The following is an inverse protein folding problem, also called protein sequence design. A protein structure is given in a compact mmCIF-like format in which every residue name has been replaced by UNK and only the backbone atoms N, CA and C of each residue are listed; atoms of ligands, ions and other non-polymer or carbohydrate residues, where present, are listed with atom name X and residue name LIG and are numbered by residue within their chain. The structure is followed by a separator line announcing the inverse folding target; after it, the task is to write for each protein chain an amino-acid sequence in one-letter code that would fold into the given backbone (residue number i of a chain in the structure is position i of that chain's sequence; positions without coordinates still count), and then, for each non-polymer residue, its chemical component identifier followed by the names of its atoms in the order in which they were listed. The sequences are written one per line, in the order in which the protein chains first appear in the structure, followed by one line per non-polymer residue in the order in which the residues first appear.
data_IF_554259991296
#
_entry.id   IF_554259991296
#
_cell.length_a   1.000
_cell.length_b   1.000
_cell.length_c   1.000
_cell.angle_alpha   90.00
_cell.angle_beta   90.00
_cell.angle_gamma   90.00
#
_symmetry.space_group_name_H-M   'P 1'
#
loop_
_entity.id
_entity.type
_entity.pdbx_description
1 polymer ?
#
# COMPACT_ATOMS: atom_id res chain seq x y z
N UNK A 1 1.55 -32.39 7.73
CA UNK A 1 2.22 -32.16 8.80
C UNK A 1 1.11 -31.38 9.48
N UNK A 2 0.58 -31.79 10.98
CA UNK A 2 -0.49 -31.23 11.79
C UNK A 2 0.17 -29.79 12.12
N UNK A 3 -0.75 -28.97 12.03
CA UNK A 3 0.10 -27.60 12.04
C UNK A 3 0.17 -27.57 13.78
N UNK A 4 0.75 -26.85 14.15
CA UNK A 4 1.42 -26.01 15.58
C UNK A 4 1.14 -24.40 15.50
N UNK A 5 0.64 -24.51 16.48
CA UNK A 5 1.01 -22.70 17.04
C UNK A 5 1.97 -22.61 17.74
N UNK A 6 2.57 -21.53 17.49
CA UNK A 6 3.55 -21.22 18.08
C UNK A 6 3.30 -19.95 19.16
N UNK A 7 2.90 -19.84 20.52
CA UNK A 7 2.74 -19.08 21.14
C UNK A 7 3.62 -17.83 21.54
N UNK A 8 3.44 -16.52 21.79
CA UNK A 8 4.79 -15.52 22.39
C UNK A 8 3.44 -14.79 23.18
N UNK A 9 4.19 -14.23 24.38
CA UNK A 9 3.22 -13.19 25.40
C UNK A 9 3.74 -11.85 25.09
N UNK A 10 4.80 -11.19 24.20
CA UNK A 10 4.91 -10.17 23.96
C UNK A 10 5.44 -9.51 24.72
N UNK A 11 7.14 -10.31 25.92
CA UNK A 11 7.12 -9.48 26.90
C UNK A 11 6.72 -9.50 28.02
N UNK A 12 5.13 -10.25 28.25
CA UNK A 12 4.17 -10.54 29.61
C UNK A 12 3.09 -9.72 28.98
N UNK A 13 2.98 -8.67 27.69
CA UNK A 13 2.02 -7.74 27.81
C UNK A 13 0.77 -8.52 27.41
N UNK A 14 0.37 -9.78 27.12
CA UNK A 14 -0.98 -10.26 26.87
C UNK A 14 -0.83 -11.87 27.72
N UNK A 15 -1.78 -12.18 28.36
CA UNK A 15 -1.58 -13.07 28.72
C UNK A 15 -2.51 -14.23 27.20
N UNK A 16 -2.03 -15.43 27.58
CA UNK A 16 -2.11 -16.80 26.89
C UNK A 16 -2.37 -17.94 27.43
N UNK A 17 -3.61 -18.62 27.33
CA UNK A 17 -3.93 -20.07 27.66
C UNK A 17 -3.70 -21.10 26.87
N UNK A 18 -2.44 -21.30 26.83
CA UNK A 18 -2.24 -22.70 25.76
C UNK A 18 -3.02 -23.82 25.76
N UNK A 19 -3.51 -24.02 27.01
CA UNK A 19 -4.00 -25.30 26.93
C UNK A 19 -5.53 -24.90 26.44
N UNK A 20 -6.09 -24.30 27.25
CA UNK A 20 -7.68 -23.56 26.54
C UNK A 20 -7.61 -22.87 25.16
N UNK A 21 -6.24 -22.58 23.96
CA UNK A 21 -6.12 -22.71 22.98
C UNK A 21 -6.33 -23.94 22.01
N UNK A 22 -5.79 -24.84 23.25
CA UNK A 22 -5.08 -26.17 22.06
C UNK A 22 -6.14 -26.99 22.15
N UNK A 23 -7.18 -26.51 23.23
CA UNK A 23 -8.51 -27.73 23.23
C UNK A 23 -9.59 -27.38 22.18
N UNK A 24 -9.98 -25.66 21.82
CA UNK A 24 -10.60 -25.01 21.30
C UNK A 24 -10.58 -24.98 19.88
N UNK A 25 -9.20 -25.08 19.56
CA UNK A 25 -8.76 -24.99 17.90
C UNK A 25 -8.23 -26.30 17.48
N UNK A 26 -8.34 -27.24 17.93
CA UNK A 26 -7.87 -28.85 17.88
C UNK A 26 -6.33 -28.79 17.33
N UNK A 27 -5.46 -27.46 17.70
CA UNK A 27 -4.56 -27.43 17.14
C UNK A 27 -3.31 -27.63 18.66
N UNK A 28 -2.28 -28.27 18.25
CA UNK A 28 -0.97 -28.15 19.12
C UNK A 28 -0.78 -27.11 19.26
N UNK A 29 -0.29 -26.57 20.50
CA UNK A 29 -0.05 -25.09 21.00
C UNK A 29 1.65 -25.58 21.04
N UNK A 30 2.17 -24.43 21.22
CA UNK A 30 3.80 -24.82 21.78
C UNK A 30 3.41 -23.98 23.51
N UNK A 31 4.74 -24.18 24.24
CA UNK A 31 5.07 -23.11 25.48
C UNK A 31 4.29 -21.87 24.92
N UNK A 32 4.18 -21.01 25.90
CA UNK A 32 4.31 -19.80 25.65
C UNK A 32 6.00 -19.20 25.79
N UNK A 33 6.33 -18.34 24.84
CA UNK A 33 6.91 -17.46 24.70
C UNK A 33 7.38 -16.08 25.22
N UNK A 34 8.22 -16.11 25.50
CA UNK A 34 8.14 -13.84 25.73
C UNK A 34 8.53 -13.12 24.87
N UNK A 35 9.62 -13.52 24.38
CA UNK A 35 10.96 -12.67 23.24
C UNK A 35 11.06 -13.74 21.70
N UNK A 36 10.18 -14.51 21.29
CA UNK A 36 9.89 -14.87 20.14
C UNK A 36 11.00 -15.32 19.14
N UNK A 37 10.57 -13.07 18.91
CA UNK A 37 11.04 -12.34 17.53
C UNK A 37 12.51 -11.77 17.66
N UNK A 38 12.95 -11.96 19.16
CA UNK A 38 14.68 -11.67 19.77
C UNK A 38 14.74 -12.81 20.61
N UNK A 39 15.32 -12.67 21.73
CA UNK A 39 15.90 -13.63 22.23
C UNK A 39 15.89 -15.00 22.51
N UNK A 40 15.16 -15.65 21.96
CA UNK A 40 14.25 -16.78 21.73
C UNK A 40 14.15 -17.00 20.33
N UNK A 41 14.38 -16.43 19.49
CA UNK A 41 14.79 -16.51 17.71
C UNK A 41 14.74 -17.96 17.35
N UNK A 42 15.58 -18.83 18.37
CA UNK A 42 15.93 -19.82 17.58
C UNK A 42 15.07 -21.14 17.94
N UNK A 43 13.94 -20.74 18.96
CA UNK A 43 12.65 -21.73 18.89
C UNK A 43 11.71 -21.35 18.04
N UNK A 44 11.89 -20.57 17.40
CA UNK A 44 10.83 -20.13 16.32
C UNK A 44 11.49 -20.75 14.57
N UNK A 45 13.16 -20.93 14.84
CA UNK A 45 13.70 -21.42 13.68
C UNK A 45 13.53 -22.90 13.54
N UNK A 46 13.24 -23.75 15.03
CA UNK A 46 13.07 -24.82 15.38
C UNK A 46 11.93 -25.52 14.74
N UNK A 47 10.73 -24.81 15.01
CA UNK A 47 9.50 -24.92 14.92
C UNK A 47 9.19 -24.87 13.26
N UNK A 48 9.88 -23.78 12.54
CA UNK A 48 9.53 -23.57 11.25
C UNK A 48 10.40 -24.69 10.59
N UNK A 49 11.46 -25.01 10.75
CA UNK A 49 12.25 -25.90 10.36
C UNK A 49 11.04 -27.57 10.32
N UNK A 50 10.39 -27.69 11.18
CA UNK A 50 9.83 -28.71 11.64
C UNK A 50 8.49 -29.19 10.58
N UNK A 51 8.49 -28.04 9.92
CA UNK A 51 7.01 -27.50 9.12
C UNK A 51 5.84 -27.54 10.27
N UNK A 52 4.60 -27.00 9.59
CA UNK A 52 3.53 -26.42 9.74
C UNK A 52 3.91 -25.75 11.11
N UNK A 53 4.31 -24.69 10.61
CA UNK A 53 4.16 -24.13 12.20
C UNK A 53 3.65 -22.52 11.51
N UNK A 54 2.89 -22.25 12.88
CA UNK A 54 1.72 -20.92 12.46
C UNK A 54 2.25 -19.89 13.66
N UNK A 55 2.56 -18.66 13.47
CA UNK A 55 3.30 -17.51 14.41
C UNK A 55 2.36 -16.77 15.13
N UNK A 56 1.81 -17.38 15.98
CA UNK A 56 1.31 -16.34 16.62
C UNK A 56 1.43 -14.93 17.24
N UNK A 57 1.94 -14.43 16.14
CA UNK A 57 2.77 -12.96 16.06
C UNK A 57 2.69 -12.41 14.76
N UNK A 58 1.72 -11.17 14.64
CA UNK A 58 1.71 -10.44 13.35
C UNK A 58 2.75 -9.08 13.21
N UNK A 59 2.88 -8.78 14.71
CA UNK A 59 3.98 -7.16 14.25
C UNK A 59 4.87 -7.59 13.78
N UNK A 60 6.18 -8.65 14.09
CA UNK A 60 6.94 -9.12 13.44
C UNK A 60 7.11 -10.00 12.16
N UNK A 61 6.07 -10.11 11.74
CA UNK A 61 6.25 -10.44 11.10
C UNK A 61 7.34 -10.90 9.44
N UNK A 62 7.88 -9.75 9.26
CA UNK A 62 9.16 -9.60 8.64
C UNK A 62 10.16 -10.26 8.75
N UNK A 63 10.12 -10.18 10.44
CA UNK A 63 11.60 -10.83 11.10
C UNK A 63 11.40 -12.27 10.73
N UNK A 64 10.03 -12.89 10.98
CA UNK A 64 9.72 -14.54 10.67
C UNK A 64 9.89 -14.98 9.17
N UNK A 65 9.74 -14.00 8.16
CA UNK A 65 9.56 -14.02 6.63
C UNK A 65 11.31 -14.10 6.47
N UNK A 66 12.36 -13.57 7.07
CA UNK A 66 13.81 -13.33 6.94
C UNK A 66 14.45 -14.31 7.40
N UNK A 67 13.78 -15.03 8.31
CA UNK A 67 14.54 -16.41 8.74
C UNK A 67 13.67 -17.36 8.06
N UNK A 68 12.73 -17.11 7.14
CA UNK A 68 12.52 -18.30 6.46
C UNK A 68 13.10 -18.15 5.43
N UNK A 69 13.19 -17.40 4.60
CA UNK A 69 14.72 -17.13 3.45
C UNK A 69 15.66 -17.97 4.01
N UNK A 70 16.29 -17.34 4.76
CA UNK A 70 17.52 -17.66 5.48
C UNK A 70 17.53 -19.27 5.55
N UNK A 71 16.52 -20.04 6.15
CA UNK A 71 16.42 -21.13 6.24
C UNK A 71 15.58 -22.13 4.69
N UNK A 72 16.23 -21.53 3.87
CA UNK A 72 15.19 -21.75 2.39
C UNK A 72 14.31 -22.69 2.48
N UNK A 73 12.84 -21.92 3.56
CA UNK A 73 12.09 -22.41 3.40
C UNK A 73 10.55 -21.65 2.98
N UNK A 74 9.65 -21.64 3.18
CA UNK A 74 8.07 -21.48 3.13
C UNK A 74 7.83 -20.50 3.97
N UNK A 75 7.40 -19.63 4.00
CA UNK A 75 6.97 -18.76 5.10
C UNK A 75 5.86 -19.60 6.36
N UNK A 76 5.93 -19.45 7.27
CA UNK A 76 4.74 -20.06 7.89
C UNK A 76 3.75 -19.13 7.94
N UNK A 77 2.45 -19.81 8.32
CA UNK A 77 1.49 -19.12 9.00
C UNK A 77 1.36 -17.51 9.95
N UNK A 78 0.86 -16.80 9.79
CA UNK A 78 1.01 -16.24 10.49
C UNK A 78 -0.64 -15.56 11.41
N UNK A 79 -1.29 -15.33 12.97
CA UNK A 79 -2.15 -15.28 13.21
C UNK A 79 -1.79 -13.94 14.51
N UNK A 80 -2.43 -12.84 14.09
CA UNK A 80 -2.53 -11.49 15.11
C UNK A 80 -3.36 -11.95 16.41
N UNK A 81 -2.97 -12.31 17.65
CA UNK A 81 -3.55 -12.83 18.84
C UNK A 81 -3.40 -11.79 19.54
N UNK A 82 -2.60 -10.81 19.61
CA UNK A 82 -1.94 -9.62 19.94
C UNK A 82 -2.68 -8.46 19.94
N UNK A 83 -2.79 -7.95 19.03
CA UNK A 83 -3.24 -6.37 18.83
C UNK A 83 -4.73 -6.55 18.58
N UNK A 84 -5.66 -7.81 17.50
CA UNK A 84 -7.01 -8.20 17.61
C UNK A 84 -7.32 -8.86 19.05
N UNK A 85 -7.06 -9.53 19.73
CA UNK A 85 -7.33 -9.90 20.75
C UNK A 85 -6.84 -9.10 21.92
N UNK A 86 -5.71 -9.51 22.85
CA UNK A 86 -5.12 -9.76 23.90
C UNK A 86 -4.77 -7.75 24.63
N UNK A 87 -4.57 -7.42 23.37
CA UNK A 87 -4.59 -5.89 24.26
C UNK A 87 -5.82 -5.03 24.44
N UNK A 88 -7.16 -6.12 24.14
CA UNK A 88 -8.24 -4.88 24.24
C UNK A 88 -8.51 -5.28 25.81
N UNK A 89 -9.39 -4.39 26.48
CA UNK A 89 -9.98 -3.88 27.71
C UNK A 89 -10.42 -5.32 28.13
N UNK A 90 -10.54 -6.28 27.34
CA UNK A 90 -11.24 -7.83 27.76
C UNK A 90 -10.49 -8.94 27.82
N UNK A 91 -8.56 -8.58 27.45
CA UNK A 91 -7.49 -9.27 27.08
C UNK A 91 -7.57 -10.47 27.50
N UNK A 92 -7.69 -10.46 29.56
CA UNK A 92 -7.63 -11.75 29.92
C UNK A 92 -8.55 -12.52 30.24
N UNK A 93 -9.45 -12.43 28.96
CA UNK A 93 -11.27 -13.03 29.26
C UNK A 93 -10.83 -13.61 27.27
N UNK A 94 -10.24 -13.19 26.43
CA UNK A 94 -10.33 -12.83 25.06
C UNK A 94 -10.07 -14.14 24.80
N UNK A 95 -9.70 -15.63 25.14
CA UNK A 95 -9.24 -17.08 24.78
C UNK A 95 -10.59 -17.19 23.90
N UNK A 96 -11.91 -17.37 23.77
CA UNK A 96 -12.84 -17.57 22.77
C UNK A 96 -12.42 -16.35 21.86
N UNK A 97 -12.04 -15.35 21.70
CA UNK A 97 -11.69 -14.79 20.24
C UNK A 97 -10.64 -14.94 19.74
N UNK A 98 -9.82 -14.91 20.81
CA UNK A 98 -8.48 -15.79 19.74
C UNK A 98 -8.55 -17.33 19.47
N UNK A 99 -9.67 -18.09 19.81
CA UNK A 99 -9.92 -19.46 18.96
C UNK A 99 -10.48 -19.05 17.93
N UNK A 100 -11.27 -18.31 17.59
CA UNK A 100 -11.99 -17.82 17.07
C UNK A 100 -10.97 -17.15 15.52
N UNK A 101 -10.25 -16.16 16.11
CA UNK A 101 -9.27 -16.30 15.37
C UNK A 101 -8.20 -16.86 14.71
N UNK A 102 -7.79 -18.04 15.09
CA UNK A 102 -7.54 -18.79 14.68
C UNK A 102 -8.05 -19.59 13.79
N UNK A 103 -9.06 -20.12 14.37
CA UNK A 103 -10.26 -20.66 13.05
C UNK A 103 -10.73 -19.86 11.76
N UNK A 104 -10.51 -19.03 11.72
CA UNK A 104 -10.60 -17.63 10.66
C UNK A 104 -9.47 -17.91 10.13
N UNK A 105 -8.14 -17.79 10.48
CA UNK A 105 -6.79 -17.87 9.94
C UNK A 105 -6.65 -18.81 9.07
N UNK A 106 -7.57 -20.03 9.25
CA UNK A 106 -7.54 -21.46 8.63
C UNK A 106 -8.31 -21.37 7.39
N UNK A 107 -9.53 -20.58 7.40
CA UNK A 107 -10.39 -20.40 6.58
C UNK A 107 -9.40 -20.47 4.91
N UNK A 108 -9.92 -20.72 3.55
CA UNK A 108 -9.12 -20.68 2.61
C UNK A 108 -9.45 -19.29 2.12
N UNK A 109 -7.95 -18.74 2.20
CA UNK A 109 -8.26 -17.52 1.43
C UNK A 109 -8.55 -16.76 0.23
N UNK A 110 -9.73 -15.89 0.28
CA UNK A 110 -10.55 -15.62 -0.90
C UNK A 110 -9.81 -14.88 -1.95
N UNK A 111 -9.99 -15.73 -2.90
CA UNK A 111 -9.27 -15.05 -4.18
C UNK A 111 -9.61 -14.07 -4.41
N UNK A 112 -8.55 -13.11 -4.58
CA UNK A 112 -8.67 -11.88 -4.96
C UNK A 112 -8.13 -11.54 -6.66
N UNK A 113 -9.00 -10.93 -7.26
CA UNK A 113 -8.90 -11.06 -8.78
C UNK A 113 -7.43 -9.50 -8.41
N UNK A 114 -6.90 -9.93 -9.22
CA UNK A 114 -5.65 -8.83 -10.38
C UNK A 114 -6.13 -8.74 -11.58
N UNK A 115 -6.13 -7.04 -11.35
CA UNK A 115 -6.24 -6.38 -12.99
C UNK A 115 -4.51 -6.42 -13.22
N UNK A 116 -4.32 -6.61 -14.71
CA UNK A 116 -3.18 -5.59 -15.11
C UNK A 116 -3.55 -4.42 -15.31
N UNK A 117 -2.55 -3.20 -14.96
CA UNK A 117 -3.17 -2.11 -15.38
C UNK A 117 -1.56 -1.43 -16.27
N UNK A 118 -2.09 -1.62 -17.71
CA UNK A 118 -0.76 -0.71 -18.50
C UNK A 118 -0.88 0.68 -18.32
N UNK A 119 0.46 1.28 -18.87
CA UNK A 119 0.42 2.46 -18.70
C UNK A 119 1.53 3.03 -19.73
N UNK A 120 1.38 3.93 -20.57
CA UNK A 120 2.20 4.62 -21.32
C UNK A 120 3.06 6.06 -20.88
N UNK A 121 3.30 6.64 -19.57
CA UNK A 121 3.42 7.39 -18.90
C UNK A 121 3.00 8.16 -19.20
N UNK A 122 2.18 8.63 -19.39
CA UNK A 122 1.59 9.90 -19.97
C UNK A 122 0.90 10.58 -18.25
N UNK A 123 0.99 11.87 -18.31
CA UNK A 123 0.90 12.40 -16.98
C UNK A 123 0.48 13.80 -17.15
N UNK A 124 -1.16 14.07 -16.66
CA UNK A 124 -1.05 15.27 -16.42
C UNK A 124 -0.95 15.94 -15.05
N UNK A 125 -0.17 16.82 -14.86
CA UNK A 125 -0.35 17.47 -13.43
C UNK A 125 -1.18 18.53 -13.54
N UNK A 126 -1.88 19.00 -12.82
CA UNK A 126 -2.68 20.28 -12.45
C UNK A 126 -3.14 20.73 -11.54
N UNK A 127 -2.15 22.31 -11.08
CA UNK A 127 -2.77 23.11 -9.61
C UNK A 127 -2.39 24.16 -9.82
N UNK A 128 -1.87 25.18 -8.65
CA UNK A 128 -0.96 26.30 -8.82
C UNK A 128 -0.15 26.24 -9.07
N UNK A 129 0.60 27.07 -10.09
CA UNK A 129 1.68 27.31 -10.55
C UNK A 129 3.18 27.04 -9.93
N UNK A 130 3.15 27.76 -8.75
CA UNK A 130 3.89 27.43 -7.90
C UNK A 130 4.53 25.87 -7.47
N UNK A 131 3.61 25.11 -7.67
CA UNK A 131 3.36 23.56 -6.88
C UNK A 131 3.97 22.39 -8.06
N UNK A 132 3.12 23.09 -9.11
CA UNK A 132 2.43 22.25 -10.47
C UNK A 132 4.45 22.27 -11.50
N UNK A 133 4.82 23.64 -11.66
CA UNK A 133 5.84 23.83 -12.63
C UNK A 133 7.48 23.11 -11.79
N UNK A 134 7.55 23.11 -10.26
CA UNK A 134 8.57 21.66 -9.95
C UNK A 134 8.01 20.72 -10.13
N UNK A 135 7.22 20.10 -10.11
CA UNK A 135 6.82 18.91 -10.23
C UNK A 135 6.97 18.39 -11.53
N UNK A 136 6.40 19.25 -12.63
CA UNK A 136 6.54 19.00 -13.87
C UNK A 136 8.03 18.73 -14.31
N UNK A 137 8.71 19.76 -14.18
CA UNK A 137 10.24 19.56 -14.09
C UNK A 137 11.31 18.61 -13.72
N UNK A 138 10.55 17.47 -12.53
CA UNK A 138 11.31 16.84 -12.03
C UNK A 138 10.49 15.23 -12.52
N UNK A 139 9.37 15.56 -13.12
CA UNK A 139 8.73 14.22 -13.78
C UNK A 139 9.21 14.36 -15.18
N UNK A 140 9.22 15.62 -15.83
CA UNK A 140 9.74 15.42 -17.39
C UNK A 140 10.97 14.57 -17.77
N UNK A 141 11.76 13.74 -16.89
CA UNK A 141 12.88 12.82 -17.12
C UNK A 141 12.06 11.48 -17.58
N UNK A 142 11.00 11.12 -17.05
CA UNK A 142 10.69 10.00 -16.82
C UNK A 142 9.27 9.89 -17.48
N UNK A 143 8.36 10.87 -17.57
CA UNK A 143 6.62 10.91 -17.84
C UNK A 143 6.65 11.76 -19.31
N UNK A 144 5.71 11.60 -19.89
CA UNK A 144 5.30 12.25 -21.17
C UNK A 144 4.18 13.87 -20.13
N UNK A 145 4.72 14.41 -19.82
CA UNK A 145 4.11 15.44 -18.90
C UNK A 145 3.16 16.91 -19.75
N UNK A 146 2.02 17.05 -19.18
CA UNK A 146 1.44 17.80 -19.44
C UNK A 146 1.29 18.75 -18.12
N UNK A 147 1.16 20.16 -17.80
CA UNK A 147 1.29 20.96 -16.53
C UNK A 147 0.02 21.77 -16.74
N UNK A 148 -1.13 21.31 -16.34
CA UNK A 148 -2.30 22.54 -16.13
C UNK A 148 -2.17 23.82 -14.96
N UNK A 149 -1.95 24.87 -15.64
CA UNK A 149 -1.57 25.78 -14.28
C UNK A 149 -3.57 26.25 -14.30
N UNK A 150 -3.51 26.23 -13.05
CA UNK A 150 -4.74 26.26 -12.77
C UNK A 150 -5.43 28.17 -12.13
N UNK A 151 -4.41 28.63 -11.91
CA UNK A 151 -3.80 30.18 -11.46
C UNK A 151 -3.55 31.28 -12.68
N UNK A 152 -2.96 32.50 -12.18
CA UNK A 152 -2.10 33.42 -12.45
C UNK A 152 -0.51 33.24 -13.24
N UNK A 153 0.06 32.14 -12.58
CA UNK A 153 1.37 32.06 -12.86
C UNK A 153 1.66 31.77 -14.06
N UNK A 154 2.92 32.46 -14.72
CA UNK A 154 3.77 32.70 -15.66
C UNK A 154 4.17 31.34 -15.81
N UNK A 155 3.55 30.96 -17.63
CA UNK A 155 3.48 29.42 -18.10
C UNK A 155 5.25 29.77 -18.43
N UNK A 156 6.05 28.44 -17.99
CA UNK A 156 7.34 28.64 -18.73
C UNK A 156 7.49 28.30 -20.52
N UNK A 157 8.88 29.04 -20.57
CA UNK A 157 9.08 28.17 -22.33
C UNK A 157 10.21 27.22 -21.98
N UNK A 158 9.16 25.86 -22.04
CA UNK A 158 10.43 24.81 -21.47
C UNK A 158 9.64 24.32 -22.92
N UNK A 159 10.36 23.49 -23.57
CA UNK A 159 10.41 21.95 -24.47
C UNK A 159 10.17 20.87 -23.78
N UNK A 160 10.41 20.97 -22.87
CA UNK A 160 10.45 19.22 -21.69
C UNK A 160 9.14 19.16 -21.43
N UNK A 161 7.93 19.57 -21.41
CA UNK A 161 6.60 19.30 -21.10
C UNK A 161 5.60 20.56 -21.36
N UNK A 162 4.56 20.00 -21.56
CA UNK A 162 3.43 21.13 -22.30
C UNK A 162 3.14 22.05 -20.72
N UNK A 163 3.28 22.97 -21.00
CA UNK A 163 2.57 24.18 -20.28
C UNK A 163 1.33 24.77 -20.78
N UNK A 164 0.30 24.57 -20.27
CA UNK A 164 -1.42 24.97 -20.26
C UNK A 164 -1.77 26.01 -19.25
N UNK A 165 -2.76 26.31 -19.45
CA UNK A 165 -3.61 27.16 -18.40
C UNK A 165 -5.27 26.49 -18.77
N UNK A 166 -5.91 26.57 -17.77
CA UNK A 166 -7.29 26.24 -17.64
C UNK A 166 -7.68 25.77 -16.33
N UNK A 167 -8.94 24.98 -16.59
CA UNK A 167 -9.61 24.68 -15.02
C UNK A 167 -10.08 23.57 -15.33
N UNK A 168 -9.88 22.51 -14.52
CA UNK A 168 -10.61 21.17 -14.56
C UNK A 168 -11.78 20.91 -14.75
N UNK A 169 -12.72 20.85 -15.53
CA UNK A 169 -14.08 20.52 -15.42
C UNK A 169 -14.65 19.15 -14.78
N UNK A 170 -14.30 18.05 -15.34
CA UNK A 170 -14.13 16.25 -15.03
C UNK A 170 -13.05 15.90 -14.78
N UNK A 171 -12.68 14.99 -13.74
CA UNK A 171 -11.98 13.50 -14.81
C UNK A 171 -12.72 12.34 -14.45
N UNK A 172 -12.63 11.58 -15.32
CA UNK A 172 -13.29 10.09 -15.32
C UNK A 172 -11.79 9.32 -15.66
N UNK A 173 -12.23 7.80 -15.66
CA UNK A 173 -11.41 6.74 -15.80
C UNK A 173 -10.90 6.20 -14.74
N UNK A 174 -9.70 5.23 -14.32
CA UNK A 174 -8.70 4.94 -13.88
C UNK A 174 -7.08 5.07 -14.05
N UNK A 175 -6.50 4.61 -13.02
CA UNK A 175 -4.82 4.38 -13.59
C UNK A 175 -4.97 3.72 -15.14
N UNK A 176 -3.95 4.37 -15.63
CA UNK A 176 -4.14 3.77 -17.09
C UNK A 176 -4.63 4.10 -18.00
N UNK A 177 -5.74 5.32 -17.95
CA UNK A 177 -6.79 5.56 -18.78
C UNK A 177 -7.87 6.62 -18.21
N UNK A 178 -7.50 7.99 -18.14
CA UNK A 178 -8.00 8.92 -17.37
C UNK A 178 -8.38 10.07 -18.85
N UNK A 179 -9.87 10.45 -18.83
CA UNK A 179 -9.87 11.55 -19.07
C UNK A 179 -10.39 12.34 -18.51
N UNK A 180 -10.03 13.76 -18.92
CA UNK A 180 -9.75 15.08 -18.23
C UNK A 180 -10.29 15.87 -19.37
N UNK A 181 -11.59 16.41 -18.61
CA UNK A 181 -12.11 17.78 -19.33
C UNK A 181 -11.52 19.22 -18.55
N UNK A 182 -11.31 20.03 -19.33
CA UNK A 182 -10.77 21.13 -19.58
C UNK A 182 -11.68 22.24 -19.97
N UNK A 183 -11.81 23.25 -19.25
CA UNK A 183 -12.91 24.59 -19.60
C UNK A 183 -11.11 25.80 -19.20
N UNK A 184 -11.75 26.58 -20.41
CA UNK A 184 -10.88 27.91 -20.44
C UNK A 184 -9.44 27.63 -20.84
N UNK A 185 -9.05 26.71 -21.41
CA UNK A 185 -8.23 25.72 -21.73
C UNK A 185 -7.38 27.33 -22.55
N UNK A 186 -6.11 27.44 -22.17
CA UNK A 186 -5.15 28.34 -23.22
C UNK A 186 -3.59 27.42 -23.40
N UNK A 187 -3.29 27.94 -24.16
CA UNK A 187 -2.07 27.70 -25.05
C UNK A 187 -1.41 28.68 -24.99
N UNK A 188 0.08 28.38 -24.91
CA UNK A 188 0.90 29.20 -24.91
C UNK A 188 0.95 29.41 -26.90
N UNK A 189 1.17 30.62 -27.42
CA UNK A 189 1.09 30.87 -28.68
C UNK A 189 2.43 31.52 -28.81
N UNK A 190 3.13 30.95 -29.78
CA UNK A 190 4.76 31.29 -30.13
C UNK A 190 5.16 32.33 -31.13
N UNK A 191 3.94 32.75 -31.61
CA UNK A 191 4.02 33.97 -32.73
C UNK A 191 3.86 35.37 -32.22
N UNK A 192 4.69 36.36 -32.88
CA UNK A 192 4.40 37.55 -32.93
C UNK A 192 5.98 38.61 -32.25
N UNK A 193 6.03 39.58 -32.56
CA UNK A 193 6.92 40.52 -32.22
C UNK A 193 6.33 40.62 -30.27
N UNK A 194 7.38 40.60 -29.48
CA UNK A 194 6.95 40.56 -28.03
C UNK A 194 6.85 39.83 -27.21
N UNK A 195 6.56 39.93 -25.87
CA UNK A 195 6.71 38.86 -24.88
C UNK A 195 5.50 37.65 -25.93
N UNK A 196 5.80 36.07 -25.36
CA UNK A 196 4.57 35.16 -25.85
C UNK A 196 3.54 35.66 -25.57
N UNK A 197 2.18 35.61 -26.11
CA UNK A 197 0.91 35.33 -25.53
C UNK A 197 -0.02 34.15 -25.58
N UNK A 198 -1.30 34.26 -24.90
CA UNK A 198 -1.63 32.77 -24.38
C UNK A 198 -3.02 33.09 -25.87
N UNK A 199 -3.56 31.66 -26.27
CA UNK A 199 -4.80 31.61 -27.21
C UNK A 199 -5.87 32.01 -26.40
N UNK A 200 -6.59 32.18 -27.01
CA UNK A 200 -8.21 32.19 -26.60
C UNK A 200 -8.53 31.76 -25.46
N UNK A 201 -9.24 31.75 -24.52
CA UNK A 201 -9.78 30.47 -23.20
C UNK A 201 -10.66 29.54 -24.07
N UNK A 202 -10.58 28.20 -24.30
CA UNK A 202 -11.51 27.42 -25.24
C UNK A 202 -11.88 26.33 -24.17
N UNK A 203 -13.84 26.21 -23.66
CA UNK A 203 -14.20 25.18 -22.64
C UNK A 203 -14.12 23.83 -23.98
N UNK A 204 -14.46 22.90 -22.69
CA UNK A 204 -14.71 21.84 -23.25
C UNK A 204 -13.34 21.02 -24.10
N UNK A 205 -11.94 21.17 -23.73
CA UNK A 205 -10.89 20.48 -23.89
C UNK A 205 -10.59 19.42 -23.44
N UNK A 206 -10.47 18.35 -24.02
CA UNK A 206 -10.55 16.84 -23.84
C UNK A 206 -8.40 16.51 -23.80
N UNK A 207 -8.52 15.72 -22.52
CA UNK A 207 -6.60 14.94 -22.24
C UNK A 207 -6.96 13.82 -22.11
N UNK A 208 -6.56 13.11 -22.40
CA UNK A 208 -6.32 11.78 -22.12
C UNK A 208 -5.05 11.55 -21.25
N UNK A 209 -4.91 10.25 -20.34
CA UNK A 209 -3.70 10.62 -19.45
C UNK A 209 -3.48 9.43 -18.98
N UNK A 210 -2.47 8.58 -18.48
CA UNK A 210 -2.48 7.31 -17.55
C UNK A 210 -2.51 7.79 -16.02
N UNK A 211 -1.70 8.78 -15.96
CA UNK A 211 -1.63 9.41 -14.20
C UNK A 211 -2.09 11.23 -14.56
N UNK A 212 -3.23 11.22 -13.24
CA UNK A 212 -3.64 12.32 -13.10
C UNK A 212 -3.01 12.70 -11.98
N UNK A 213 -2.23 14.19 -11.64
CA UNK A 213 -1.39 14.47 -10.20
C UNK A 213 -2.50 16.04 -10.00
#
# INVERSE_FOLDING_TARGET
MADTLILCDCAGSQSLDAAALADACGLACSRVHSALCTDQIGAAEKAMAAGGAIIACQQERATFEALAEDLGIDAPGFIDLRDRAGWSDEGARAAPKMAALIAEARLPAARVQSLDVVSDGVCLIAGPGEVVLPLAEHLAGALAVSALITDGAELPLTRDFDALRGRIRRIGGALGGFEVVIDALQMIAPGGRGAFGLSAPRDGGISACDIVI
#
